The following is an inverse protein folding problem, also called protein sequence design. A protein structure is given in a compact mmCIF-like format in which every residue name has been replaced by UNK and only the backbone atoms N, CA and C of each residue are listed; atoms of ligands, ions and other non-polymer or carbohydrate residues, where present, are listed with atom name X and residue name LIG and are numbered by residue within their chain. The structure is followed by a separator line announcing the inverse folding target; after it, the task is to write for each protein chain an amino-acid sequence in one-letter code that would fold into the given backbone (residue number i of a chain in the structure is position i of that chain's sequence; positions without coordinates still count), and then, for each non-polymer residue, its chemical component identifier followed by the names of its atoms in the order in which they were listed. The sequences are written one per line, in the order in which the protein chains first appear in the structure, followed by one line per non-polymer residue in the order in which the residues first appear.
data_IF_104214717934
#
_entry.id   IF_104214717934
#
_cell.length_a   1.000
_cell.length_b   1.000
_cell.length_c   1.000
_cell.angle_alpha   90.00
_cell.angle_beta   90.00
_cell.angle_gamma   90.00
#
_symmetry.space_group_name_H-M   'P 1'
#
loop_
_entity.id
_entity.type
_entity.pdbx_description
1 polymer ?
#
# COMPACT_ATOMS: atom_id res chain seq x y z
N UNK A 1 -6.17 -32.30 4.19
CA UNK A 1 -7.17 -32.72 3.14
C UNK A 1 -8.87 -31.82 3.16
N UNK A 2 -9.18 -32.28 4.54
CA UNK A 2 -10.60 -31.44 4.78
C UNK A 2 -10.46 -29.84 4.84
N UNK A 3 -9.67 -29.55 6.42
CA UNK A 3 -8.82 -27.92 6.37
C UNK A 3 -9.05 -27.63 4.80
N UNK A 4 -7.94 -27.81 3.74
CA UNK A 4 -7.24 -27.45 2.39
C UNK A 4 -8.42 -26.85 1.97
N UNK A 5 -9.01 -28.07 1.58
CA UNK A 5 -10.82 -27.89 0.84
C UNK A 5 -11.51 -26.53 1.03
N UNK A 6 -11.70 -26.77 3.07
CA UNK A 6 -12.63 -25.85 2.94
C UNK A 6 -11.85 -24.07 3.54
N UNK A 7 -10.23 -24.26 3.12
CA UNK A 7 -9.64 -23.07 3.30
C UNK A 7 -9.85 -22.20 1.80
N UNK A 8 -9.99 -23.23 0.73
CA UNK A 8 -9.92 -23.15 -0.69
C UNK A 8 -11.58 -22.39 -1.21
N UNK A 9 -12.47 -23.35 -0.29
CA UNK A 9 -13.28 -22.86 -0.75
C UNK A 9 -13.72 -21.28 -0.33
N UNK A 10 -13.29 -21.35 1.36
CA UNK A 10 -13.81 -19.70 1.47
C UNK A 10 -12.85 -18.54 1.33
N UNK A 11 -11.47 -19.37 0.17
CA UNK A 11 -11.24 -18.11 -0.20
C UNK A 11 -11.70 -17.28 -1.05
N UNK A 12 -12.41 -18.36 -2.20
CA UNK A 12 -12.84 -18.45 -3.26
C UNK A 12 -14.02 -17.30 -2.64
N UNK A 13 -15.54 -17.52 -2.35
CA UNK A 13 -16.25 -16.73 -1.61
C UNK A 13 -15.44 -15.36 -1.55
N UNK A 14 -14.93 -15.50 -0.52
CA UNK A 14 -14.41 -14.09 -0.42
C UNK A 14 -13.98 -13.02 -1.41
N UNK A 15 -13.21 -13.81 -2.12
CA UNK A 15 -12.58 -12.69 -3.43
C UNK A 15 -13.86 -12.82 -4.27
N UNK A 16 -14.80 -13.07 -4.63
CA UNK A 16 -16.37 -13.01 -5.39
C UNK A 16 -17.17 -11.75 -4.66
N UNK A 17 -16.74 -12.26 -3.34
CA UNK A 17 -17.38 -10.65 -2.40
C UNK A 17 -16.93 -9.53 -2.13
N UNK A 18 -15.19 -9.18 -2.77
CA UNK A 18 -14.14 -8.36 -2.83
C UNK A 18 -15.05 -7.30 -3.27
N UNK A 19 -15.30 -6.15 -2.95
CA UNK A 19 -15.29 -4.49 -3.21
C UNK A 19 -14.55 -4.17 -4.04
N UNK A 20 -14.16 -4.19 -5.47
CA UNK A 20 -13.12 -3.34 -6.17
C UNK A 20 -13.49 -1.72 -5.51
N UNK A 21 -12.48 -1.10 -5.15
CA UNK A 21 -12.25 0.25 -5.05
C UNK A 21 -11.82 0.93 -6.35
N UNK A 22 -12.59 1.75 -6.81
CA UNK A 22 -12.41 2.17 -8.23
C UNK A 22 -12.19 3.76 -7.77
N UNK A 23 -12.77 4.38 -7.14
CA UNK A 23 -13.09 5.95 -7.15
C UNK A 23 -12.03 6.44 -5.91
N UNK A 24 -11.32 7.54 -6.40
CA UNK A 24 -10.52 8.67 -5.59
C UNK A 24 -11.24 8.66 -4.04
N UNK A 25 -12.56 8.69 -4.23
CA UNK A 25 -12.93 9.12 -2.38
C UNK A 25 -13.15 8.09 -1.68
N UNK A 26 -13.14 6.79 -2.63
CA UNK A 26 -13.50 5.31 -2.14
C UNK A 26 -11.77 4.89 -0.84
N UNK A 27 -10.96 5.49 -2.07
CA UNK A 27 -9.31 5.20 -1.27
C UNK A 27 -9.52 6.08 -0.30
N UNK A 28 -9.98 7.36 -0.19
CA UNK A 28 -9.73 8.35 0.89
C UNK A 28 -10.83 8.16 2.01
N UNK A 29 -11.26 7.47 1.56
CA UNK A 29 -12.73 6.93 3.04
C UNK A 29 -11.60 5.65 3.80
N UNK A 30 -11.39 4.65 2.94
CA UNK A 30 -10.59 3.49 3.54
C UNK A 30 -9.12 4.02 4.47
N UNK A 31 -8.68 4.85 3.40
CA UNK A 31 -7.35 5.51 3.88
C UNK A 31 -7.70 5.99 5.22
N UNK A 32 -8.55 7.00 5.15
CA UNK A 32 -8.74 7.75 6.16
C UNK A 32 -9.44 7.01 7.47
N UNK A 33 -10.20 6.28 7.51
CA UNK A 33 -11.00 4.77 8.02
C UNK A 33 -9.59 4.30 8.96
N UNK A 34 -8.21 4.00 8.46
CA UNK A 34 -7.05 3.17 8.18
C UNK A 34 -6.38 3.91 9.23
N UNK A 35 -6.01 5.07 8.91
CA UNK A 35 -5.45 6.03 9.75
C UNK A 35 -5.81 6.86 11.02
N UNK A 36 -7.09 6.79 11.30
CA UNK A 36 -7.67 7.75 12.19
C UNK A 36 -7.66 9.29 11.81
N UNK A 37 -7.68 9.85 10.57
CA UNK A 37 -7.37 10.93 9.85
C UNK A 37 -7.97 11.27 8.59
N UNK A 38 -8.97 12.05 8.65
CA UNK A 38 -9.34 11.92 6.92
C UNK A 38 -8.57 12.79 6.18
N UNK A 39 -7.56 13.85 7.00
CA UNK A 39 -6.93 14.95 5.87
C UNK A 39 -5.69 13.70 5.85
N UNK A 40 -5.03 12.90 6.05
CA UNK A 40 -3.96 11.87 5.74
C UNK A 40 -4.59 10.98 4.85
N UNK A 41 -5.94 10.32 5.02
CA UNK A 41 -6.36 9.49 4.05
C UNK A 41 -6.53 10.38 2.60
N UNK A 42 -6.49 11.68 2.70
CA UNK A 42 -7.02 12.31 1.53
C UNK A 42 -5.56 12.79 0.57
N UNK A 43 -4.66 12.95 1.41
CA UNK A 43 -3.05 13.10 1.03
C UNK A 43 -2.52 11.84 0.37
N UNK A 44 -3.05 10.31 0.57
CA UNK A 44 -2.99 9.13 0.72
C UNK A 44 -3.77 8.84 -0.71
N UNK A 45 -4.66 9.20 -0.96
CA UNK A 45 -5.48 8.98 -2.07
C UNK A 45 -4.91 10.35 -3.44
N UNK A 46 -4.60 10.91 -2.69
CA UNK A 46 -3.98 12.04 -3.98
C UNK A 46 -2.84 11.54 -4.78
N UNK A 47 -1.66 10.93 -3.69
CA UNK A 47 -0.84 10.17 -3.97
C UNK A 47 -1.25 8.90 -4.92
N UNK A 48 -1.94 8.05 -4.42
CA UNK A 48 -2.07 6.99 -5.04
C UNK A 48 -2.88 7.77 -6.86
N UNK A 49 -3.64 8.66 -6.68
CA UNK A 49 -4.01 8.89 -8.18
C UNK A 49 -2.82 9.34 -9.00
N UNK A 50 -1.56 10.25 -8.69
CA UNK A 50 -0.92 10.81 -8.84
C UNK A 50 0.06 9.36 -9.64
N UNK A 51 -0.05 8.81 -8.80
CA UNK A 51 1.23 7.26 -8.62
C UNK A 51 0.69 6.31 -9.88
N UNK A 52 -0.64 6.47 -10.04
CA UNK A 52 -0.88 5.33 -10.74
C UNK A 52 -1.48 3.45 -10.11
N UNK A 53 -2.00 3.16 -10.47
CA UNK A 53 -2.19 1.25 -10.33
C UNK A 53 -1.14 0.70 -9.45
N UNK A 54 0.02 0.54 -10.61
CA UNK A 54 0.80 -0.23 -10.56
C UNK A 54 2.39 0.72 -9.70
N UNK A 55 2.51 2.47 -9.27
CA UNK A 55 3.13 2.83 -8.75
C UNK A 55 3.77 2.77 -7.26
N UNK A 56 4.45 2.76 -7.15
CA UNK A 56 4.99 2.71 -5.41
C UNK A 56 5.21 4.01 -4.66
N UNK A 57 4.11 3.67 -3.59
CA UNK A 57 4.67 4.97 -2.65
C UNK A 57 5.71 4.73 -1.45
N UNK A 58 6.61 5.14 -1.35
CA UNK A 58 7.67 5.69 0.25
C UNK A 58 7.20 6.20 0.83
N UNK A 59 7.43 5.95 2.23
CA UNK A 59 7.45 6.94 2.98
C UNK A 59 8.90 7.63 3.65
N UNK A 60 9.30 8.71 3.86
CA UNK A 60 10.26 9.69 4.59
C UNK A 60 10.16 10.50 5.87
N UNK A 61 10.44 9.87 6.73
CA UNK A 61 10.28 10.64 8.00
C UNK A 61 11.64 12.48 7.31
N UNK A 62 10.83 13.77 7.43
CA UNK A 62 11.39 14.53 7.33
C UNK A 62 11.36 15.43 8.77
N UNK A 63 12.16 15.86 9.10
CA UNK A 63 12.33 17.40 10.09
C UNK A 63 11.62 18.90 10.21
N UNK A 64 10.79 18.68 8.66
CA UNK A 64 10.25 19.93 8.38
C UNK A 64 8.63 19.69 9.03
N UNK A 65 7.97 20.86 9.54
CA UNK A 65 6.41 20.75 9.53
C UNK A 65 5.47 20.35 8.61
N UNK A 66 5.00 19.24 8.39
CA UNK A 66 3.94 19.10 7.57
C UNK A 66 3.93 17.82 6.63
N UNK A 67 2.80 17.73 5.77
CA UNK A 67 3.23 16.58 4.88
C UNK A 67 2.70 17.03 3.48
N UNK A 68 4.53 16.39 2.57
CA UNK A 68 4.74 16.77 1.88
C UNK A 68 4.60 15.78 0.77
N UNK A 69 4.24 15.83 -0.18
CA UNK A 69 4.37 14.62 -1.36
C UNK A 69 4.85 15.19 -2.70
N UNK A 70 5.65 14.23 -2.58
CA UNK A 70 6.99 14.72 -4.09
C UNK A 70 6.80 13.46 -5.02
N UNK A 71 6.93 13.81 -6.06
CA UNK A 71 6.90 12.30 -7.16
C UNK A 71 8.45 12.11 -8.01
N UNK A 72 8.51 11.36 -7.72
CA UNK A 72 10.03 11.25 -8.57
C UNK A 72 9.91 9.76 -9.56
N UNK A 73 10.52 9.95 -10.43
CA UNK A 73 10.92 8.94 -11.73
C UNK A 73 11.54 7.81 -11.29
N UNK A 74 11.33 6.70 -10.61
CA UNK A 74 12.21 5.58 -10.17
C UNK A 74 11.56 4.40 -11.20
N UNK A 75 12.58 3.48 -10.72
CA UNK A 75 12.08 1.98 -11.10
C UNK A 75 12.22 0.99 -9.95
N UNK A 76 11.84 0.36 -9.68
CA UNK A 76 11.83 -0.99 -8.62
C UNK A 76 11.61 -2.25 -9.53
N UNK A 77 12.86 -2.47 -8.39
CA UNK A 77 13.09 -4.26 -9.34
C UNK A 77 12.57 -5.18 -8.11
N UNK A 78 12.04 -6.58 -8.70
CA UNK A 78 11.58 -7.48 -7.26
C UNK A 78 12.64 -8.16 -6.98
N UNK A 79 13.88 -8.08 -6.91
CA UNK A 79 15.20 -8.72 -6.66
C UNK A 79 15.48 -8.00 -5.37
N UNK A 80 15.34 -9.34 -4.34
CA UNK A 80 16.34 -9.29 -2.80
C UNK A 80 17.52 -9.31 -3.11
N UNK A 81 18.24 -9.37 -1.59
CA UNK A 81 19.65 -9.31 -1.67
C UNK A 81 20.08 -10.88 -1.54
N UNK A 82 21.29 -11.41 -3.14
CA UNK A 82 21.61 -12.88 -2.87
C UNK A 82 21.82 -13.47 -1.57
N UNK A 83 22.42 -12.46 -0.60
CA UNK A 83 22.56 -12.71 1.31
C UNK A 83 22.17 -12.32 1.53
N UNK A 84 21.68 -12.47 3.12
CA UNK A 84 21.13 -11.68 4.36
C UNK A 84 22.01 -10.49 4.40
N UNK A 85 23.62 -11.16 4.33
CA UNK A 85 24.68 -10.09 4.81
C UNK A 85 24.86 -8.32 4.63
N UNK A 86 24.36 -8.84 3.42
CA UNK A 86 24.31 -7.39 2.22
C UNK A 86 22.92 -6.92 2.82
N UNK A 87 22.21 -6.91 4.05
CA UNK A 87 21.54 -5.95 4.45
C UNK A 87 22.44 -4.54 5.23
N UNK A 88 22.07 -3.63 5.10
CA UNK A 88 22.85 -2.75 5.44
C UNK A 88 22.06 -1.87 6.95
N UNK A 89 20.57 -2.45 7.17
CA UNK A 89 20.03 -2.14 8.22
C UNK A 89 19.05 -2.96 8.70
N UNK A 90 19.65 -4.19 9.83
CA UNK A 90 18.94 -5.24 9.83
C UNK A 90 17.65 -4.92 11.08
N UNK A 91 17.74 -3.52 11.63
CA UNK A 91 16.32 -3.14 12.61
C UNK A 91 15.21 -2.60 11.66
N UNK A 92 15.57 -1.82 10.62
CA UNK A 92 14.34 -1.47 9.85
C UNK A 92 13.48 -1.78 8.86
#
# INVERSE_FOLDING_TARGET
RGIEKAVDSLTEVLLDSAKEIETKEQIAATAGISAGDPAIGELIAQAIDKVGKEGVVTVEESNTFGLELELTEGMRFDKGYISGYFVSDAER
#
